data_IF_786799622283
#
_entry.id   IF_786799622283
#
_cell.length_a   1.000
_cell.length_b   1.000
_cell.length_c   1.000
_cell.angle_alpha   90.00
_cell.angle_beta   90.00
_cell.angle_gamma   90.00
#
_symmetry.space_group_name_H-M   'P 1'
#
loop_
_entity.id
_entity.type
_entity.pdbx_description
1 polymer ?
#
# COMPACT_ATOMS: atom_id res chain seq x y z
N UNK A 1 -29.67 -7.19 -16.41
CA UNK A 1 -28.32 -8.17 -16.91
C UNK A 1 -27.56 -7.82 -15.84
N UNK A 2 -26.73 -6.95 -16.13
CA UNK A 2 -25.21 -6.95 -14.53
C UNK A 2 -25.66 -6.57 -13.59
N UNK A 3 -26.80 -6.54 -12.49
CA UNK A 3 -27.19 -7.33 -10.82
C UNK A 3 -27.14 -8.58 -11.32
N UNK A 4 -27.90 -9.33 -12.11
CA UNK A 4 -28.24 -10.74 -11.86
C UNK A 4 -26.29 -11.62 -12.31
N UNK A 5 -25.47 -10.77 -12.70
CA UNK A 5 -24.10 -11.29 -13.05
C UNK A 5 -23.44 -11.00 -11.73
N UNK A 6 -23.73 -9.93 -11.12
CA UNK A 6 -23.03 -9.56 -10.13
C UNK A 6 -23.36 -10.44 -8.71
N UNK A 7 -24.65 -10.57 -8.45
CA UNK A 7 -25.30 -12.09 -7.66
C UNK A 7 -24.96 -13.31 -7.85
N UNK A 8 -24.92 -13.51 -9.47
CA UNK A 8 -24.10 -15.03 -9.72
C UNK A 8 -22.65 -14.86 -9.22
N UNK A 9 -22.23 -13.80 -9.38
CA UNK A 9 -20.90 -14.24 -9.37
C UNK A 9 -20.32 -13.87 -7.57
N UNK A 10 -20.97 -13.17 -7.07
CA UNK A 10 -21.13 -13.52 -5.20
C UNK A 10 -21.87 -14.94 -4.94
N UNK A 11 -22.46 -15.47 -5.50
CA UNK A 11 -22.85 -16.87 -4.73
C UNK A 11 -22.00 -17.67 -5.27
N UNK A 12 -20.75 -18.01 -6.82
CA UNK A 12 -20.00 -18.70 -7.23
C UNK A 12 -18.40 -18.31 -5.95
N UNK A 13 -18.40 -17.03 -5.55
CA UNK A 13 -17.01 -16.99 -4.67
C UNK A 13 -17.42 -17.16 -3.38
N UNK A 14 -18.70 -17.00 -2.81
CA UNK A 14 -19.18 -17.43 -1.59
C UNK A 14 -19.04 -19.42 -1.57
N UNK A 15 -19.48 -19.81 -2.51
CA UNK A 15 -20.08 -21.20 -2.42
C UNK A 15 -18.77 -21.97 -2.69
N UNK A 16 -17.78 -21.29 -3.76
CA UNK A 16 -17.16 -22.37 -4.72
C UNK A 16 -15.80 -22.46 -4.57
N UNK A 17 -15.01 -21.65 -3.59
CA UNK A 17 -13.61 -21.40 -2.78
C UNK A 17 -12.70 -23.01 -2.97
N UNK A 18 -13.14 -23.49 -2.67
CA UNK A 18 -12.60 -25.20 -2.82
C UNK A 18 -12.64 -26.08 -4.21
N UNK A 19 -13.19 -24.82 -5.37
CA UNK A 19 -13.26 -25.50 -6.53
C UNK A 19 -11.81 -25.50 -7.49
N UNK A 20 -11.41 -26.86 -8.24
CA UNK A 20 -9.96 -26.62 -8.46
C UNK A 20 -9.48 -25.15 -9.83
N UNK A 21 -11.09 -25.05 -10.47
CA UNK A 21 -10.89 -23.54 -10.82
C UNK A 21 -11.35 -22.17 -10.57
N UNK A 22 -11.33 -22.19 -9.24
CA UNK A 22 -11.90 -21.28 -8.38
C UNK A 22 -10.70 -19.66 -8.78
N UNK A 23 -9.68 -19.60 -8.40
CA UNK A 23 -9.13 -18.82 -9.18
C UNK A 23 -8.72 -18.36 -10.63
N UNK A 24 -8.97 -18.94 -11.41
CA UNK A 24 -8.86 -18.96 -13.37
C UNK A 24 -10.50 -18.23 -13.31
N UNK A 25 -11.66 -19.01 -13.18
CA UNK A 25 -13.12 -18.05 -13.02
C UNK A 25 -12.94 -17.00 -12.47
N UNK A 26 -12.32 -16.68 -10.96
CA UNK A 26 -11.88 -15.38 -10.74
C UNK A 26 -11.49 -14.26 -11.90
N UNK A 27 -10.03 -14.91 -12.22
CA UNK A 27 -9.72 -14.02 -13.90
C UNK A 27 -10.29 -13.95 -14.62
N UNK A 28 -10.85 -14.76 -15.21
CA UNK A 28 -12.16 -14.77 -16.41
C UNK A 28 -13.18 -13.25 -16.26
N UNK A 29 -13.74 -13.51 -14.97
CA UNK A 29 -14.81 -12.63 -14.65
C UNK A 29 -14.39 -10.88 -14.56
N UNK A 30 -12.94 -10.80 -14.37
CA UNK A 30 -12.33 -9.46 -14.47
C UNK A 30 -12.12 -9.06 -16.01
N UNK A 31 -11.36 -10.18 -16.43
CA UNK A 31 -11.05 -10.22 -18.20
C UNK A 31 -12.52 -9.40 -18.82
N UNK A 32 -13.50 -10.23 -18.59
CA UNK A 32 -15.08 -9.75 -18.86
C UNK A 32 -15.66 -9.03 -19.06
N UNK A 33 -15.35 -8.00 -17.30
CA UNK A 33 -15.32 -6.61 -16.95
C UNK A 33 -14.79 -5.55 -17.83
N UNK A 34 -13.29 -5.73 -18.22
CA UNK A 34 -12.90 -5.49 -19.10
C UNK A 34 -13.37 -5.41 -20.99
N UNK A 35 -13.66 -6.45 -21.15
CA UNK A 35 -14.16 -6.47 -22.61
C UNK A 35 -15.73 -5.59 -22.43
N UNK A 36 -16.72 -5.97 -21.28
CA UNK A 36 -17.87 -4.70 -21.06
C UNK A 36 -17.49 -3.39 -21.53
N UNK A 37 -16.31 -3.21 -20.30
CA UNK A 37 -15.43 -1.55 -20.57
C UNK A 37 -15.59 -1.01 -22.04
N UNK A 38 -14.71 -1.98 -23.05
CA UNK A 38 -14.40 -1.14 -24.14
C UNK A 38 -15.78 -1.50 -24.82
N UNK A 39 -16.51 -2.31 -25.21
CA UNK A 39 -17.74 -2.24 -25.68
C UNK A 39 -18.18 -1.05 -25.64
N UNK A 40 -18.92 -0.27 -24.04
CA UNK A 40 -19.44 0.32 -23.39
C UNK A 40 -18.88 2.17 -24.21
N UNK A 41 -17.36 1.69 -24.02
CA UNK A 41 -16.44 3.25 -24.86
C UNK A 41 -16.85 2.77 -25.84
N UNK A 42 -16.98 2.09 -26.66
CA UNK A 42 -17.05 2.08 -28.56
C UNK A 42 -18.40 2.45 -28.97
N UNK A 43 -19.37 2.19 -27.82
CA UNK A 43 -20.95 1.71 -28.39
C UNK A 43 -22.19 2.39 -27.80
N UNK A 44 -21.52 3.71 -26.86
CA UNK A 44 -22.34 4.27 -25.83
C UNK A 44 -21.80 5.52 -25.80
N UNK A 45 -23.11 6.96 -26.25
CA UNK A 45 -22.47 8.18 -25.83
C UNK A 45 -22.06 8.54 -24.30
N UNK A 46 -21.31 9.42 -23.99
CA UNK A 46 -20.54 10.00 -22.69
C UNK A 46 -21.65 10.62 -21.92
N UNK A 47 -22.83 11.05 -22.46
CA UNK A 47 -23.55 11.69 -21.36
C UNK A 47 -24.81 10.57 -21.47
N UNK A 48 -24.69 9.45 -21.95
CA UNK A 48 -26.06 8.06 -21.12
C UNK A 48 -25.76 8.18 -19.62
N UNK A 49 -26.90 8.45 -18.72
CA UNK A 49 -26.81 8.14 -17.41
C UNK A 49 -26.64 7.17 -17.07
N UNK A 50 -27.12 5.86 -17.83
CA UNK A 50 -26.74 4.55 -17.46
C UNK A 50 -25.36 4.31 -17.30
N UNK A 51 -24.13 4.86 -18.09
CA UNK A 51 -23.12 4.40 -18.35
C UNK A 51 -22.32 4.30 -17.08
N UNK A 52 -22.93 5.34 -16.42
CA UNK A 52 -21.72 5.59 -15.54
C UNK A 52 -22.13 4.80 -14.08
N UNK A 53 -23.52 4.33 -13.96
CA UNK A 53 -23.81 3.17 -13.33
C UNK A 53 -23.34 1.84 -13.54
N UNK A 54 -23.00 1.50 -14.91
CA UNK A 54 -22.53 0.30 -14.98
C UNK A 54 -20.92 0.25 -15.17
N UNK A 55 -20.40 1.28 -15.46
CA UNK A 55 -18.94 1.72 -15.44
C UNK A 55 -18.76 1.28 -13.79
N UNK A 56 -19.60 1.88 -13.20
CA UNK A 56 -19.35 1.72 -11.15
C UNK A 56 -19.50 0.48 -10.77
N UNK A 57 -20.39 -0.27 -11.19
CA UNK A 57 -20.56 -1.91 -11.10
C UNK A 57 -19.91 -2.73 -11.55
N UNK A 58 -19.14 -2.65 -12.75
CA UNK A 58 -17.57 -3.55 -13.06
C UNK A 58 -16.73 -3.18 -12.33
N UNK A 59 -16.65 -1.81 -11.64
CA UNK A 59 -15.21 -1.17 -10.81
C UNK A 59 -15.21 -2.48 -9.56
N UNK A 60 -16.87 -2.34 -9.01
CA UNK A 60 -17.21 -2.96 -7.53
C UNK A 60 -16.53 -4.65 -7.96
N UNK A 61 -17.14 -4.97 -8.94
CA UNK A 61 -17.22 -6.26 -9.09
C UNK A 61 -15.05 -6.96 -9.36
N UNK A 62 -14.84 -6.18 -10.17
CA UNK A 62 -13.12 -6.00 -10.31
C UNK A 62 -12.40 -5.68 -8.90
N UNK A 63 -12.81 -4.79 -8.16
CA UNK A 63 -12.11 -4.89 -6.76
C UNK A 63 -12.58 -6.00 -5.98
N UNK A 64 -13.59 -6.48 -5.82
CA UNK A 64 -14.40 -7.35 -5.27
C UNK A 64 -13.18 -8.77 -5.41
N UNK A 65 -13.28 -9.02 -7.02
CA UNK A 65 -12.25 -10.49 -7.66
C UNK A 65 -11.25 -9.85 -6.57
N UNK A 66 -10.31 -9.01 -6.58
CA UNK A 66 -8.79 -8.50 -6.67
C UNK A 66 -8.72 -8.41 -5.21
N UNK A 67 -9.86 -8.18 -4.35
CA UNK A 67 -9.65 -8.79 -2.62
C UNK A 67 -9.71 -10.03 -2.27
N UNK A 68 -10.34 -10.79 -3.19
CA UNK A 68 -10.60 -12.11 -3.19
C UNK A 68 -8.95 -13.26 -3.69
N UNK A 69 -8.77 -12.89 -4.11
CA UNK A 69 -7.68 -12.73 -5.27
C UNK A 69 -6.23 -12.77 -4.25
N UNK A 70 -6.03 -11.65 -3.75
CA UNK A 70 -5.16 -11.33 -2.85
C UNK A 70 -5.38 -11.39 -1.37
N UNK A 71 -6.04 -11.82 -1.27
CA UNK A 71 -6.36 -12.38 -0.05
C UNK A 71 -5.17 -13.20 0.90
N UNK A 72 -5.18 -14.45 0.09
CA UNK A 72 -4.18 -14.97 0.19
C UNK A 72 -2.58 -14.56 0.52
N UNK A 73 -1.89 -14.15 -0.49
CA UNK A 73 -0.56 -13.51 -0.72
C UNK A 73 -1.16 -12.72 0.79
N UNK A 74 -1.55 -11.66 1.43
CA UNK A 74 -1.28 -11.21 2.45
C UNK A 74 -1.33 -11.55 3.54
N UNK A 75 -2.29 -12.38 3.92
CA UNK A 75 -2.10 -13.76 4.87
C UNK A 75 -0.78 -14.48 5.32
N UNK A 76 -0.23 -14.50 4.00
CA UNK A 76 1.22 -15.43 4.19
C UNK A 76 2.41 -14.42 4.01
N UNK A 77 2.23 -12.83 4.07
CA UNK A 77 3.10 -11.91 3.88
C UNK A 77 2.70 -10.96 5.78
N UNK A 78 1.76 -11.04 6.28
CA UNK A 78 1.54 -11.20 7.67
C UNK A 78 2.30 -11.42 8.58
N UNK A 79 2.81 -12.74 8.89
CA UNK A 79 3.58 -13.27 9.76
C UNK A 79 5.36 -12.62 9.29
N UNK A 80 5.43 -12.73 7.76
CA UNK A 80 6.80 -12.24 7.40
C UNK A 80 6.75 -10.51 8.11
N UNK A 81 6.38 -9.56 7.84
CA UNK A 81 6.23 -8.75 8.02
C UNK A 81 6.24 -8.21 9.69
N UNK A 82 5.67 -9.02 10.84
CA UNK A 82 5.90 -9.24 11.42
C UNK A 82 7.64 -9.34 12.32
N UNK A 83 8.52 -9.94 12.09
CA UNK A 83 9.56 -10.34 12.07
C UNK A 83 10.56 -9.11 12.07
N UNK A 84 9.71 -8.07 11.69
CA UNK A 84 10.64 -6.60 11.53
C UNK A 84 10.83 -6.19 12.58
N UNK A 85 9.73 -6.06 13.46
CA UNK A 85 9.48 -5.91 14.49
C UNK A 85 10.02 -7.20 16.11
N UNK A 86 9.51 -8.09 15.64
CA UNK A 86 10.14 -9.18 16.72
C UNK A 86 11.50 -9.46 16.46
N UNK A 87 12.30 -9.13 15.19
CA UNK A 87 13.71 -8.79 15.53
C UNK A 87 14.43 -7.13 16.01
N UNK A 88 13.64 -6.29 15.70
CA UNK A 88 14.47 -5.06 16.06
C UNK A 88 14.41 -4.19 15.07
N UNK A 89 14.35 -4.73 13.96
CA UNK A 89 14.52 -4.96 12.28
C UNK A 89 15.90 -5.24 11.95
N UNK A 90 16.47 -6.16 12.54
CA UNK A 90 17.78 -6.95 12.61
C UNK A 90 17.26 -7.91 11.33
N UNK A 91 18.14 -8.43 10.65
CA UNK A 91 17.94 -9.24 9.44
C UNK A 91 16.80 -8.38 8.43
N UNK A 92 16.83 -7.08 7.99
CA UNK A 92 15.98 -6.21 7.68
C UNK A 92 15.58 -6.72 6.33
N UNK A 93 17.36 -7.25 5.41
CA UNK A 93 17.66 -7.61 3.90
C UNK A 93 16.86 -8.85 3.80
N UNK A 94 17.03 -9.94 4.66
CA UNK A 94 16.59 -11.58 4.96
C UNK A 94 15.21 -11.34 4.98
N UNK A 95 14.50 -10.95 5.67
CA UNK A 95 12.90 -10.81 5.55
C UNK A 95 12.67 -9.88 4.60
N UNK A 96 13.27 -8.54 3.63
CA UNK A 96 12.68 -7.99 2.84
C UNK A 96 12.79 -8.90 1.19
N UNK A 97 13.87 -10.15 0.86
CA UNK A 97 13.79 -10.93 0.58
C UNK A 97 12.75 -11.67 0.22
N UNK A 98 12.73 -12.40 1.42
CA UNK A 98 11.29 -13.39 2.01
C UNK A 98 10.33 -12.61 1.30
N UNK A 99 9.95 -11.58 1.64
CA UNK A 99 8.81 -10.60 0.86
C UNK A 99 8.36 -10.62 -0.38
N UNK A 100 9.45 -10.51 -0.86
CA UNK A 100 9.58 -10.34 -2.78
C UNK A 100 9.38 -11.71 -3.10
N UNK A 101 9.94 -12.58 -2.81
CA UNK A 101 10.29 -14.16 -3.12
C UNK A 101 8.44 -14.34 -3.05
N UNK A 102 7.68 -14.15 -2.12
CA UNK A 102 6.24 -14.97 -1.52
C UNK A 102 5.10 -13.92 -2.42
N UNK A 103 6.02 -12.51 -2.77
CA UNK A 103 4.92 -12.06 -3.40
C UNK A 103 5.00 -12.62 -5.51
N UNK A 104 6.54 -12.65 -5.65
CA UNK A 104 6.34 -12.86 -7.30
C UNK A 104 6.11 -13.77 -7.07
N UNK A 105 5.95 -14.88 -6.47
CA UNK A 105 4.95 -16.04 -6.84
C UNK A 105 3.13 -16.53 -6.91
N UNK A 106 2.97 -15.23 -6.16
CA UNK A 106 1.79 -14.89 -6.63
C UNK A 106 1.10 -14.07 -7.33
N UNK A 107 2.50 -12.93 -7.67
CA UNK A 107 2.22 -12.19 -8.86
C UNK A 107 2.20 -13.25 -10.03
N UNK A 108 3.06 -13.92 -10.24
CA UNK A 108 3.09 -15.04 -11.35
C UNK A 108 1.45 -15.86 -11.81
N UNK A 109 0.65 -15.78 -10.79
CA UNK A 109 -0.64 -16.39 -11.36
C UNK A 109 -1.69 -15.51 -11.86
N UNK A 110 -1.12 -14.52 -11.55
CA UNK A 110 -2.21 -13.16 -12.56
C UNK A 110 -1.76 -12.81 -14.15
N UNK A 111 -0.85 -13.51 -14.50
CA UNK A 111 -0.35 -13.56 -16.08
C UNK A 111 -1.20 -13.67 -17.01
N UNK A 112 -2.48 -14.38 -16.82
CA UNK A 112 -3.90 -14.33 -17.28
C UNK A 112 -4.85 -13.08 -17.45
N UNK A 113 -4.62 -12.18 -16.58
CA UNK A 113 -5.36 -11.19 -16.31
C UNK A 113 -4.97 -10.19 -17.69
N UNK A 114 -5.93 -9.67 -18.24
CA UNK A 114 -5.55 -8.23 -19.63
C UNK A 114 -5.19 -7.13 -19.39
N UNK A 115 -4.25 -6.62 -19.84
CA UNK A 115 -4.05 -4.75 -19.11
C UNK A 115 -5.64 -4.50 -19.56
N UNK A 116 -6.33 -3.27 -18.84
CA UNK A 116 -5.19 -3.01 -17.67
C UNK A 116 -5.37 -3.64 -16.18
N UNK A 117 -5.91 -4.52 -16.55
CA UNK A 117 -6.29 -5.33 -14.70
C UNK A 117 -5.02 -5.76 -14.19
N UNK A 118 -4.63 -6.67 -14.91
CA UNK A 118 -2.90 -6.58 -14.67
C UNK A 118 -2.08 -5.67 -13.74
N UNK A 119 -2.21 -4.18 -14.46
CA UNK A 119 -1.26 -3.53 -13.95
C UNK A 119 -2.01 -3.10 -12.73
N UNK A 120 -3.43 -2.79 -13.07
CA UNK A 120 -4.59 -2.51 -11.23
C UNK A 120 -4.12 -3.35 -10.43
N UNK A 121 -3.85 -5.03 -10.83
CA UNK A 121 -4.03 -5.34 -9.64
C UNK A 121 -2.27 -5.52 -8.62
N UNK A 122 -1.35 -5.32 -9.73
CA UNK A 122 0.00 -5.16 -9.33
C UNK A 122 0.20 -3.86 -8.79
N UNK A 123 -0.53 -2.39 -9.26
CA UNK A 123 -0.68 -1.29 -7.98
C UNK A 123 -1.25 -1.46 -7.08
N UNK A 124 -2.11 -2.41 -6.87
CA UNK A 124 -2.81 -3.23 -5.02
C UNK A 124 -1.90 -3.71 -4.27
N UNK A 125 -1.08 -4.37 -5.31
CA UNK A 125 0.08 -5.11 -4.48
C UNK A 125 1.04 -4.19 -4.16
N UNK A 126 1.80 -3.28 -4.48
CA UNK A 126 2.44 -2.24 -4.29
C UNK A 126 2.38 -1.36 -3.36
N UNK A 127 0.86 -0.80 -2.98
CA UNK A 127 0.22 0.23 -2.08
C UNK A 127 0.08 -0.93 -0.80
N UNK A 128 0.05 -1.99 -1.07
CA UNK A 128 -0.11 -3.09 0.63
C UNK A 128 1.07 -3.19 1.25
N UNK A 129 1.87 -3.75 0.36
CA UNK A 129 3.77 -4.00 0.44
C UNK A 129 4.15 -2.36 1.68
N UNK A 130 4.05 -1.14 0.83
CA UNK A 130 4.16 -0.38 1.53
C UNK A 130 3.50 0.11 2.79
N UNK A 131 2.26 -0.24 2.88
CA UNK A 131 1.57 0.15 3.69
C UNK A 131 1.79 -1.33 5.08
N UNK A 132 2.12 -2.23 4.42
CA UNK A 132 2.35 -3.14 5.86
C UNK A 132 3.54 -2.94 6.41
N UNK A 133 4.98 -2.31 5.20
CA UNK A 133 6.10 -1.98 6.16
C UNK A 133 5.92 -0.56 6.90
N UNK A 134 5.04 0.36 6.40
CA UNK A 134 4.78 1.76 7.49
C UNK A 134 4.17 1.21 8.63
N UNK A 135 3.06 0.62 8.73
CA UNK A 135 2.28 -0.40 10.02
C UNK A 135 3.54 -0.84 11.10
N UNK A 136 4.72 -1.50 10.15
CA UNK A 136 5.49 -1.96 11.37
C UNK A 136 6.49 -0.91 12.00
N UNK A 137 6.97 0.44 11.15
CA UNK A 137 7.21 1.85 11.89
C UNK A 137 6.17 1.93 12.90
N UNK A 138 5.02 1.97 12.53
CA UNK A 138 4.43 2.54 13.62
C UNK A 138 4.00 1.80 14.63
N UNK A 139 4.12 0.46 14.91
CA UNK A 139 4.62 -0.22 15.98
C UNK A 139 5.52 0.26 17.00
N UNK A 140 5.22 0.76 18.35
CA UNK A 140 5.70 1.44 19.47
C UNK A 140 6.37 0.17 20.25
N UNK A 141 7.47 -0.51 19.28
CA UNK A 141 8.05 -1.98 20.06
C UNK A 141 9.77 -1.73 19.46
N UNK A 142 10.82 -0.51 18.97
CA UNK A 142 11.60 -0.05 18.95
C UNK A 142 11.76 1.07 18.96
N UNK A 143 12.50 1.76 19.92
CA UNK A 143 12.99 2.69 20.37
C UNK A 143 14.87 2.86 20.25
N UNK A 144 15.46 3.90 19.44
CA UNK A 144 16.65 4.36 19.52
C UNK A 144 17.27 5.38 19.73
N UNK A 145 18.30 5.28 20.65
CA UNK A 145 19.10 6.20 21.17
C UNK A 145 19.96 6.88 20.56
N UNK A 146 20.81 6.06 19.95
CA UNK A 146 21.87 7.17 19.88
C UNK A 146 21.74 7.65 18.18
N UNK A 147 22.57 7.88 17.18
CA UNK A 147 22.31 8.41 16.20
C UNK A 147 22.73 7.75 15.12
N UNK A 148 24.02 6.95 15.57
CA UNK A 148 24.19 5.53 14.97
C UNK A 148 23.34 4.30 14.30
N UNK A 149 22.19 3.80 15.59
CA UNK A 149 21.46 3.02 15.57
C UNK A 149 20.10 3.90 14.87
N UNK A 150 19.88 4.88 14.52
CA UNK A 150 19.12 5.40 13.87
C UNK A 150 19.06 5.69 12.49
N UNK A 151 20.79 6.14 12.11
CA UNK A 151 21.40 5.86 11.04
C UNK A 151 21.48 4.29 9.99
N UNK A 152 21.55 2.97 10.97
CA UNK A 152 21.76 2.24 10.79
C UNK A 152 20.17 1.41 10.22
N UNK A 153 19.27 1.79 11.05
CA UNK A 153 17.90 1.74 10.58
C UNK A 153 17.02 2.28 9.28
N UNK A 154 17.92 3.46 9.05
CA UNK A 154 17.04 4.28 8.22
C UNK A 154 17.74 3.59 6.73
N UNK A 155 19.12 3.54 6.72
CA UNK A 155 19.86 2.86 5.66
C UNK A 155 19.32 1.72 5.54
N UNK A 156 18.67 0.96 6.34
CA UNK A 156 18.32 -0.47 5.86
C UNK A 156 16.58 -0.15 5.31
N UNK A 157 15.92 0.76 5.95
CA UNK A 157 14.71 1.38 5.21
C UNK A 157 14.83 1.91 4.24
N UNK A 158 15.78 2.35 3.51
CA UNK A 158 16.09 3.09 2.74
C UNK A 158 16.60 1.97 1.50
N UNK A 159 17.04 1.40 1.71
CA UNK A 159 17.54 -0.53 0.85
C UNK A 159 16.15 -1.02 0.54
N UNK A 160 15.55 -1.41 1.55
CA UNK A 160 14.63 -1.82 1.26
C UNK A 160 13.25 -1.11 0.95
N UNK A 161 12.85 0.14 0.80
CA UNK A 161 12.87 1.33 -0.43
C UNK A 161 12.57 0.90 -1.97
N UNK A 162 13.71 1.15 -1.86
CA UNK A 162 14.44 0.53 -3.23
C UNK A 162 14.51 -0.48 -3.67
N UNK A 163 14.58 -2.17 -3.00
CA UNK A 163 14.11 -3.18 -3.67
C UNK A 163 12.76 -3.51 -3.63
N UNK A 164 11.65 -3.07 -2.92
CA UNK A 164 10.54 -2.79 -3.33
C UNK A 164 10.12 -2.50 -4.62
N UNK A 165 10.71 -0.76 -4.85
CA UNK A 165 10.07 0.31 -5.45
C UNK A 165 10.85 -0.82 -6.59
N UNK A 166 11.83 -1.79 -7.07
CA UNK A 166 12.40 -1.78 -8.35
C UNK A 166 11.48 -2.99 -7.95
N UNK A 167 10.90 -3.90 -7.37
CA UNK A 167 10.52 -5.36 -7.48
C UNK A 167 9.06 -4.87 -8.44
N UNK A 168 7.99 -3.69 -7.50
CA UNK A 168 6.40 -3.30 -7.70
C UNK A 168 6.56 -2.84 -9.76
N UNK A 169 7.87 -2.00 -9.91
CA UNK A 169 8.27 -1.36 -11.58
C UNK A 169 8.80 -2.65 -12.46
N UNK A 170 9.62 -3.18 -11.68
CA UNK A 170 9.63 -4.51 -12.82
C UNK A 170 8.55 -5.39 -13.34
N UNK A 171 7.18 -5.64 -12.52
CA UNK A 171 6.54 -6.11 -12.15
C UNK A 171 5.33 -5.49 -12.92
N UNK A 172 5.10 -4.31 -13.47
CA UNK A 172 4.56 -2.81 -14.22
C UNK A 172 3.69 -2.70 -13.45
N UNK A 173 3.98 -1.92 -11.98
CA UNK A 173 3.48 -0.98 -10.94
C UNK A 173 3.39 0.31 -11.75
N UNK A 174 2.67 1.21 -11.42
CA UNK A 174 2.68 2.67 -12.29
C UNK A 174 2.63 3.29 -11.26
N UNK A 175 2.32 2.82 -9.92
CA UNK A 175 2.19 4.17 -8.66
C UNK A 175 3.54 4.39 -7.69
N UNK A 176 3.77 5.01 -8.46
CA UNK A 176 5.08 5.98 -8.47
C UNK A 176 5.05 6.76 -6.95
N UNK A 177 3.81 7.56 -6.73
CA UNK A 177 3.39 7.81 -5.92
C UNK A 177 3.75 7.39 -4.37
N UNK A 178 4.00 5.85 -4.44
CA UNK A 178 4.32 5.60 -3.23
C UNK A 178 5.54 5.48 -2.65
N UNK A 179 6.39 5.72 -3.67
CA UNK A 179 8.42 5.49 -4.21
C UNK A 179 8.67 6.09 -2.74
N UNK A 180 8.57 7.59 -2.47
CA UNK A 180 8.65 8.06 -1.59
C UNK A 180 8.43 8.12 -0.25
N UNK A 181 7.52 7.29 -0.03
CA UNK A 181 7.08 7.19 1.33
C UNK A 181 7.87 6.50 2.44
N UNK A 182 8.74 5.72 1.82
CA UNK A 182 9.49 4.49 2.50
C UNK A 182 10.52 5.73 3.37
N UNK A 183 11.30 6.30 1.99
CA UNK A 183 12.48 7.40 2.10
C UNK A 183 12.63 8.38 3.05
N UNK A 184 11.20 8.92 2.94
CA UNK A 184 10.73 10.19 3.46
C UNK A 184 10.80 9.61 5.09
N UNK A 185 9.90 8.68 5.54
CA UNK A 185 10.33 7.99 6.93
C UNK A 185 11.97 7.44 7.33
N UNK A 186 12.45 7.08 6.43
CA UNK A 186 13.79 6.95 6.95
C UNK A 186 14.60 7.99 6.91
N UNK A 187 14.48 8.83 6.24
CA UNK A 187 15.10 10.53 6.20
C UNK A 187 14.71 11.67 7.59
N UNK A 188 13.67 10.91 8.00
CA UNK A 188 13.59 11.46 9.41
C UNK A 188 13.64 10.70 10.49
N UNK A 189 14.10 9.51 10.68
CA UNK A 189 14.69 9.15 11.65
C UNK A 189 15.99 8.89 11.60
N UNK A 190 16.63 9.30 10.62
CA UNK A 190 18.06 9.66 10.20
C UNK A 190 18.46 10.93 10.56
N UNK A 191 17.98 11.65 10.22
CA UNK A 191 17.68 13.72 10.53
C UNK A 191 18.74 13.91 12.32
N UNK A 192 19.10 14.75 12.93
CA UNK A 192 19.41 14.65 14.11
C UNK A 192 19.13 16.21 14.72
N UNK A 193 19.04 17.57 13.43
CA UNK A 193 18.57 18.61 13.59
C UNK A 193 17.19 18.74 13.70
N UNK A 194 16.49 19.62 14.63
CA UNK A 194 15.43 19.71 15.27
C UNK A 194 14.49 20.14 13.92
N UNK A 195 15.22 21.42 13.15
CA UNK A 195 14.66 22.26 12.27
C UNK A 195 15.04 21.42 10.58
N UNK A 196 15.51 20.74 10.61
CA UNK A 196 15.86 19.12 9.12
C UNK A 196 14.50 18.58 9.25
N UNK A 197 14.53 18.16 11.04
CA UNK A 197 12.72 16.66 11.11
C UNK A 197 11.49 17.71 10.56
N UNK A 198 11.58 18.97 10.95
CA UNK A 198 10.15 19.45 10.92
C UNK A 198 9.96 19.69 9.31
N UNK A 199 11.12 20.19 8.70
CA UNK A 199 10.91 20.33 7.31
C UNK A 199 10.92 18.99 6.21
N UNK A 200 11.40 17.79 7.38
CA UNK A 200 10.80 16.23 6.32
C UNK A 200 9.51 15.78 6.72
N UNK A 201 9.13 16.21 8.02
CA UNK A 201 7.83 15.97 8.57
C UNK A 201 6.54 17.11 7.51
N UNK A 202 6.98 17.93 7.05
CA UNK A 202 6.18 18.86 6.71
C UNK A 202 6.09 18.57 4.94
N UNK A 203 7.49 18.00 4.55
CA UNK A 203 7.30 17.60 3.04
C UNK A 203 6.74 15.90 3.03
N UNK A 204 6.84 15.50 3.84
CA UNK A 204 6.23 14.29 3.90
C UNK A 204 4.56 14.54 4.02
N UNK A 205 3.80 15.65 4.63
CA UNK A 205 2.46 15.61 4.86
C UNK A 205 2.02 16.08 3.48
N UNK A 206 2.92 17.04 2.88
CA UNK A 206 2.23 17.50 1.55
C UNK A 206 2.40 16.83 0.12
N UNK A 207 3.08 15.17 0.26
CA UNK A 207 2.97 14.26 -0.29
C UNK A 207 1.72 13.34 0.14
N UNK A 208 1.89 13.00 1.40
CA UNK A 208 0.90 12.28 1.45
C UNK A 208 -0.29 12.99 2.53
N UNK A 209 -0.96 13.93 2.26
CA UNK A 209 -1.76 14.77 3.06
C UNK A 209 -2.92 14.04 3.89
N UNK A 210 -3.26 12.65 4.11
CA UNK A 210 -3.82 12.07 5.16
C UNK A 210 -3.22 11.21 6.06
N UNK A 211 -2.06 11.80 6.22
CA UNK A 211 -0.94 11.53 7.40
C UNK A 211 -1.32 12.12 8.44
N UNK A 212 -1.92 11.76 9.77
CA UNK A 212 -2.43 12.63 10.68
C UNK A 212 -1.45 12.45 11.99
N UNK A 213 -1.63 13.63 13.30
CA UNK A 213 -0.38 13.60 14.56
C UNK A 213 -0.33 12.09 14.77
N UNK A 214 -1.75 11.71 14.96
CA UNK A 214 -1.72 10.15 15.39
C UNK A 214 -0.50 8.91 14.73
N UNK A 215 -0.56 9.29 13.26
CA UNK A 215 0.50 8.62 12.85
C UNK A 215 1.84 8.93 12.88
N UNK A 216 2.00 10.26 13.21
CA UNK A 216 3.52 11.00 13.37
C UNK A 216 4.08 10.60 14.71
N UNK A 217 3.54 10.94 15.61
CA UNK A 217 3.42 10.07 16.83
C UNK A 217 4.13 8.53 17.35
N UNK A 218 3.08 7.75 16.79
CA UNK A 218 3.31 6.32 16.82
C UNK A 218 5.04 5.85 16.33
N UNK A 219 5.35 7.15 15.27
CA UNK A 219 6.21 6.58 14.47
C UNK A 219 7.58 7.19 15.07
N UNK A 220 7.36 8.79 15.66
CA UNK A 220 8.44 9.14 16.07
C UNK A 220 8.91 8.41 18.06
N UNK A 221 8.07 7.51 18.27
CA UNK A 221 9.00 6.58 19.04
C UNK A 221 9.60 5.80 18.98
N UNK A 222 9.87 5.71 17.73
CA UNK A 222 11.57 5.18 17.31
C UNK A 222 12.83 6.07 17.53
N UNK A 223 12.46 7.65 17.28
CA UNK A 223 13.41 8.07 17.66
C UNK A 223 13.55 8.60 19.37
N UNK A 224 14.06 7.62 20.10
CA UNK A 224 14.12 8.07 21.80
C UNK A 224 14.68 9.13 22.42
N UNK A 225 15.47 10.13 21.69
CA UNK A 225 16.45 10.98 21.87
C UNK A 225 15.66 12.19 21.79
N UNK A 226 14.37 12.26 21.30
CA UNK A 226 13.09 13.54 21.31
C UNK A 226 12.74 13.90 22.85
N UNK A 227 12.81 14.65 23.61
CA UNK A 227 12.09 15.67 24.30
C UNK A 227 10.45 15.63 23.84
N UNK A 228 9.98 15.75 25.47
CA UNK A 228 8.61 16.33 24.74
C UNK A 228 8.43 17.18 24.12
N UNK A 229 8.98 18.35 24.42
CA UNK A 229 8.85 19.42 24.22
C UNK A 229 9.34 19.29 22.40
N UNK A 230 10.74 18.85 22.04
CA UNK A 230 10.73 18.46 20.28
C UNK A 230 9.15 17.75 20.04
N UNK A 231 9.29 16.93 20.69
CA UNK A 231 8.25 15.73 19.80
C UNK A 231 6.85 16.77 19.77
N UNK A 232 6.29 17.77 20.48
CA UNK A 232 5.51 19.06 20.67
C UNK A 232 5.45 19.59 19.37
N UNK A 233 6.76 20.03 19.41
CA UNK A 233 7.21 21.12 18.44
C UNK A 233 7.00 20.40 17.15
N UNK A 234 7.33 19.00 16.58
CA UNK A 234 7.12 18.36 15.52
C UNK A 234 5.69 18.52 15.20
N UNK A 235 5.19 17.64 16.44
CA UNK A 235 4.04 17.79 15.50
C UNK A 235 2.54 18.71 15.58
N UNK A 236 3.39 20.06 16.02
CA UNK A 236 2.55 21.00 15.05
C UNK A 236 2.66 21.58 14.61
N UNK A 237 3.99 21.15 13.68
CA UNK A 237 4.14 21.48 12.69
C UNK A 237 3.13 20.99 11.34
N UNK A 238 2.77 20.00 11.44
CA UNK A 238 1.41 19.42 10.73
C UNK A 238 0.75 20.39 11.03
N UNK A 239 -0.01 21.10 11.93
CA UNK A 239 -1.54 21.32 11.66
C UNK A 239 -1.47 22.57 10.87
N UNK A 240 -0.24 23.34 10.48
CA UNK A 240 0.00 24.24 9.35
C UNK A 240 0.32 24.03 7.91
N UNK A 241 0.23 22.87 7.78
CA UNK A 241 0.58 22.35 6.28
C UNK A 241 -0.89 21.56 5.85
N UNK A 242 -1.82 21.88 5.76
CA UNK A 242 -3.12 21.63 5.05
C UNK A 242 -2.95 22.07 3.56
N UNK A 243 -2.64 21.42 2.97
CA UNK A 243 -2.82 21.85 1.70
C UNK A 243 -4.21 21.15 1.25
N UNK A 244 -5.13 22.25 0.33
CA UNK A 244 -6.26 22.41 -0.54
C UNK A 244 -6.64 21.28 -1.30
N UNK A 245 -5.48 19.91 -1.64
CA UNK A 245 -5.55 19.33 -2.73
C UNK A 245 -5.91 17.85 -2.23
N UNK A 246 -7.31 16.86 -2.36
CA UNK A 246 -7.20 15.85 -2.30
C UNK A 246 -6.30 14.91 -2.57
N UNK A 247 -5.97 14.39 -1.76
CA UNK A 247 -4.54 12.68 -2.59
C UNK A 247 -5.25 12.09 -3.37
N UNK A 248 -4.38 11.52 -4.22
CA UNK A 248 -4.66 10.98 -5.60
C UNK A 248 -5.34 9.46 -4.96
N UNK A 249 -5.01 8.78 -3.73
CA UNK A 249 -5.01 8.03 -3.16
C UNK A 249 -4.83 8.13 -1.66
N UNK A 250 -5.47 7.19 -0.29
CA UNK A 250 -5.55 7.31 0.68
C UNK A 250 -4.44 6.58 0.92
N UNK A 251 -3.24 6.51 1.71
CA UNK A 251 -2.18 5.89 2.45
C UNK A 251 -2.13 5.60 4.01
N UNK A 252 -1.75 6.50 4.33
CA UNK A 252 -2.23 6.82 5.86
C UNK A 252 -3.37 6.88 6.85
N UNK A 253 -4.73 7.01 5.45
CA UNK A 253 -5.52 7.27 6.79
C UNK A 253 -6.54 5.76 6.50
N UNK A 254 -5.67 4.61 5.59
CA UNK A 254 -6.45 3.46 6.18
C UNK A 254 -5.35 2.55 6.89
N UNK A 255 -4.05 3.39 7.87
CA UNK A 255 -3.45 2.24 8.85
C UNK A 255 -4.19 2.56 9.90
N UNK A 256 -4.45 1.85 10.67
CA UNK A 256 -4.80 2.20 12.05
C UNK A 256 -3.64 2.24 13.18
N UNK A 257 -3.43 3.06 13.56
CA UNK A 257 -2.86 3.12 14.61
C UNK A 257 -2.89 2.81 16.20
N UNK A 258 -2.85 1.47 16.69
CA UNK A 258 -2.67 0.64 18.07
C UNK A 258 -1.97 1.33 19.23
#
# INVERSE_FOLDING_TARGET
LLSSYKDAFEDFKEKSKKHRHYKPILIANVNNCWNFRDYLEKNMAEKDDSKASILSTLSDIENTVFEVLLQQLFAQLKPIYKKFTENKWDSSNEIMNEIIKTTSKHISDFRTLKDPSYHAIVEKIHARLVKEYIVRLLKRKVSLKTAAQQQNLAQSISKNAADLEAFCTSHGSQATWLNSALPKLAEIIRLQDLGAIKIEVATLAKVYPDIRKRHLEAFLHIKANLSRSELKSILGYLADSTASTPPRAPLFSSINVS
#
